data_IF_106016449288
#
_entry.id   IF_106016449288
#
_cell.length_a   1.000
_cell.length_b   1.000
_cell.length_c   1.000
_cell.angle_alpha   90.00
_cell.angle_beta   90.00
_cell.angle_gamma   90.00
#
_symmetry.space_group_name_H-M   'P 1'
#
loop_
_entity.id
_entity.type
_entity.pdbx_description
1 polymer ?
#
# COMPACT_ATOMS: atom_id res chain seq x y z
N UNK A 1 42.28 -22.45 38.57
CA UNK A 1 43.16 -21.88 37.13
C UNK A 1 42.34 -21.70 36.16
N UNK A 2 41.18 -21.30 36.55
CA UNK A 2 39.69 -21.45 35.69
C UNK A 2 39.33 -20.03 35.20
N UNK A 3 39.88 -19.33 35.23
CA UNK A 3 39.57 -17.56 34.57
C UNK A 3 39.63 -17.34 33.54
N UNK A 4 40.19 -18.62 32.89
CA UNK A 4 41.25 -18.28 31.14
C UNK A 4 39.47 -18.68 30.43
N UNK A 5 39.05 -19.98 30.65
CA UNK A 5 37.53 -20.23 29.46
C UNK A 5 36.05 -19.73 29.89
N UNK A 6 36.39 -19.49 30.59
CA UNK A 6 34.67 -18.42 30.40
C UNK A 6 34.46 -17.52 29.56
N UNK A 7 35.47 -16.53 29.27
CA UNK A 7 35.27 -15.53 28.26
C UNK A 7 35.10 -16.06 26.82
N UNK A 8 35.60 -17.09 26.99
CA UNK A 8 35.75 -17.52 25.21
C UNK A 8 34.11 -17.69 24.74
N UNK A 9 33.83 -18.77 26.09
CA UNK A 9 32.09 -19.39 26.11
C UNK A 9 31.51 -18.13 26.05
N UNK A 10 31.75 -16.88 26.72
CA UNK A 10 31.00 -15.39 26.48
C UNK A 10 31.00 -14.94 25.39
N UNK A 11 32.14 -14.93 24.56
CA UNK A 11 32.32 -14.60 23.50
C UNK A 11 31.59 -15.35 22.23
N UNK A 12 31.98 -16.86 22.20
CA UNK A 12 30.93 -17.76 21.55
C UNK A 12 29.66 -17.27 21.64
N UNK A 13 28.98 -17.26 22.81
CA UNK A 13 27.56 -16.97 23.04
C UNK A 13 27.04 -15.59 22.35
N UNK A 14 27.84 -14.45 22.65
CA UNK A 14 27.51 -13.46 21.97
C UNK A 14 27.94 -13.43 20.50
N UNK A 15 28.77 -14.32 19.60
CA UNK A 15 28.42 -14.26 18.39
C UNK A 15 27.46 -14.88 17.90
N UNK A 16 27.03 -16.16 18.63
CA UNK A 16 25.86 -16.80 18.25
C UNK A 16 24.70 -16.00 18.30
N UNK A 17 24.07 -15.21 19.10
CA UNK A 17 23.39 -13.90 19.24
C UNK A 17 23.59 -12.88 18.11
N UNK A 18 24.67 -12.34 17.60
CA UNK A 18 24.49 -11.28 16.84
C UNK A 18 24.33 -12.48 15.27
N UNK A 19 24.84 -13.83 15.32
CA UNK A 19 24.82 -14.34 13.75
C UNK A 19 23.51 -14.84 13.74
N UNK A 20 22.32 -14.96 15.19
CA UNK A 20 20.90 -15.12 14.77
C UNK A 20 20.12 -14.00 15.00
N UNK A 21 20.58 -12.91 15.02
CA UNK A 21 19.89 -11.50 15.06
C UNK A 21 19.85 -11.23 13.42
N UNK A 22 21.10 -11.50 12.40
CA UNK A 22 22.08 -10.74 11.49
C UNK A 22 20.89 -11.96 10.36
N UNK A 23 21.09 -12.85 10.55
CA UNK A 23 20.17 -14.33 10.17
C UNK A 23 18.82 -14.08 9.85
N UNK A 24 17.98 -13.48 11.49
CA UNK A 24 16.70 -13.07 11.20
C UNK A 24 16.33 -11.79 10.85
N UNK A 25 17.47 -10.90 10.72
CA UNK A 25 17.10 -8.99 10.16
C UNK A 25 17.63 -9.61 8.53
N UNK A 26 18.00 -10.39 8.56
CA UNK A 26 17.95 -10.90 6.36
C UNK A 26 17.08 -11.88 5.93
N UNK A 27 16.58 -12.50 7.19
CA UNK A 27 15.13 -13.20 6.24
C UNK A 27 13.82 -12.59 6.39
N UNK A 28 13.53 -12.21 7.55
CA UNK A 28 12.14 -11.36 7.64
C UNK A 28 11.98 -9.81 7.49
N UNK A 29 13.39 -9.12 8.03
CA UNK A 29 13.23 -7.78 7.45
C UNK A 29 13.08 -6.95 6.06
N UNK A 30 14.39 -7.85 5.57
CA UNK A 30 15.32 -7.12 4.03
C UNK A 30 14.13 -7.54 2.98
N UNK A 31 13.50 -8.77 3.41
CA UNK A 31 11.82 -8.77 1.92
C UNK A 31 11.08 -7.82 2.61
N UNK A 32 10.71 -7.65 3.68
CA UNK A 32 9.50 -6.73 4.15
C UNK A 32 9.69 -4.92 4.06
N UNK A 33 10.72 -4.77 4.48
CA UNK A 33 11.40 -3.20 4.61
C UNK A 33 12.18 -2.74 3.55
N UNK A 34 12.93 -3.26 2.53
CA UNK A 34 13.19 -3.01 1.45
C UNK A 34 12.49 -2.14 0.33
N UNK A 35 11.59 -1.05 0.60
CA UNK A 35 10.79 -0.73 -0.47
C UNK A 35 11.89 -1.28 -1.85
N UNK A 36 10.36 -1.92 -2.16
CA UNK A 36 10.66 -2.72 -3.15
C UNK A 36 10.85 -1.55 -4.76
N UNK A 37 11.63 -1.79 -5.33
CA UNK A 37 11.89 -0.95 -6.17
C UNK A 37 11.31 -1.16 -7.42
N UNK A 38 9.93 -0.83 -6.98
CA UNK A 38 8.77 -1.04 -8.29
C UNK A 38 8.86 -0.01 -9.25
N UNK A 39 9.61 -0.32 -10.05
CA UNK A 39 9.64 0.78 -11.19
C UNK A 39 9.19 1.33 -10.81
N UNK A 40 9.51 2.88 -10.82
CA UNK A 40 8.28 4.05 -10.74
C UNK A 40 8.08 4.04 -11.81
N UNK A 41 6.26 3.86 -12.02
CA UNK A 41 5.49 3.93 -13.20
C UNK A 41 5.36 4.96 -13.48
N UNK A 42 6.26 6.01 -14.23
CA UNK A 42 6.00 7.26 -14.85
C UNK A 42 4.29 7.28 -15.55
N UNK A 43 4.04 8.30 -14.59
CA UNK A 43 2.49 8.21 -15.36
C UNK A 43 3.10 8.71 -16.80
N UNK A 44 2.50 7.93 -17.95
CA UNK A 44 2.84 7.90 -19.19
C UNK A 44 1.71 9.26 -19.43
N UNK A 45 2.02 10.60 -19.78
CA UNK A 45 0.97 11.55 -20.71
C UNK A 45 0.07 10.58 -21.41
N UNK A 46 -1.48 10.97 -21.27
CA UNK A 46 -2.17 10.04 -22.00
C UNK A 46 -2.14 10.61 -23.69
N UNK A 47 -1.94 9.79 -24.60
CA UNK A 47 -1.43 10.07 -25.89
C UNK A 47 -1.85 11.27 -26.81
N UNK A 48 -3.25 11.33 -25.90
CA UNK A 48 -4.46 12.37 -26.65
C UNK A 48 -4.28 13.65 -25.84
N UNK A 49 -4.73 15.20 -25.64
CA UNK A 49 -4.99 16.03 -24.70
C UNK A 49 -6.50 15.72 -24.44
N UNK A 50 -6.88 16.04 -23.52
CA UNK A 50 -8.41 16.08 -22.95
C UNK A 50 -9.16 17.30 -24.19
N UNK A 51 -9.80 16.31 -24.45
CA UNK A 51 -11.37 17.19 -25.66
C UNK A 51 -12.41 16.30 -25.66
N UNK A 52 -13.62 17.52 -25.75
CA UNK A 52 -14.97 16.87 -25.98
C UNK A 52 -14.64 15.51 -27.17
N UNK A 53 -15.79 14.79 -26.76
CA UNK A 53 -16.26 13.76 -28.09
C UNK A 53 -17.00 14.57 -29.14
N UNK A 54 -16.99 13.56 -30.40
CA UNK A 54 -17.13 13.85 -31.31
C UNK A 54 -18.92 14.70 -31.62
N UNK A 55 -19.96 14.04 -30.27
CA UNK A 55 -20.96 14.44 -29.85
C UNK A 55 -20.80 15.90 -29.17
N UNK A 56 -19.90 16.77 -28.93
CA UNK A 56 -19.72 17.82 -28.29
C UNK A 56 -19.62 17.26 -26.39
N UNK A 57 -19.67 16.03 -26.19
CA UNK A 57 -19.79 15.95 -24.85
C UNK A 57 -18.61 15.54 -24.14
N UNK A 58 -18.42 15.96 -22.72
CA UNK A 58 -17.53 15.70 -21.75
C UNK A 58 -17.85 15.49 -20.70
N UNK A 59 -17.47 14.18 -20.22
CA UNK A 59 -18.04 13.16 -19.12
C UNK A 59 -16.97 13.32 -17.84
N UNK A 60 -17.25 14.33 -16.85
CA UNK A 60 -16.41 14.08 -15.58
C UNK A 60 -16.81 12.74 -14.77
N UNK A 61 -16.13 11.96 -13.88
CA UNK A 61 -16.45 11.45 -13.45
C UNK A 61 -15.60 11.91 -11.48
N UNK A 62 -16.29 12.52 -10.59
CA UNK A 62 -15.68 13.51 -9.49
C UNK A 62 -15.67 12.18 -8.20
N UNK A 63 -14.79 12.11 -7.61
CA UNK A 63 -14.75 11.84 -6.16
C UNK A 63 -14.22 12.46 -5.04
N UNK A 64 -15.17 12.17 -3.86
CA UNK A 64 -14.61 13.10 -3.15
C UNK A 64 -14.46 12.30 -2.28
N UNK A 65 -13.79 12.90 -0.72
CA UNK A 65 -13.10 12.35 0.69
C UNK A 65 -13.57 10.78 0.25
N UNK A 66 -12.28 10.15 0.08
CA UNK A 66 -12.71 8.61 -0.16
C UNK A 66 -11.64 8.06 1.44
N UNK A 67 -10.57 9.02 2.17
CA UNK A 67 -10.32 8.53 3.46
C UNK A 67 -9.76 7.31 3.12
N UNK A 68 -8.54 7.19 2.36
CA UNK A 68 -8.11 5.95 2.35
C UNK A 68 -7.01 5.75 3.19
N UNK A 69 -6.76 4.93 3.94
CA UNK A 69 -5.67 4.42 5.01
C UNK A 69 -4.91 3.30 3.97
N UNK A 70 -5.03 2.18 4.75
CA UNK A 70 -3.70 1.33 4.14
C UNK A 70 -4.45 0.14 3.22
N UNK A 71 -5.20 0.12 2.99
CA UNK A 71 -5.62 -1.36 2.29
C UNK A 71 -6.56 -1.98 3.09
N UNK A 72 -6.78 -3.59 2.68
CA UNK A 72 -7.40 -4.22 3.48
C UNK A 72 -6.62 -3.76 5.08
N UNK A 73 -5.62 -3.13 5.34
CA UNK A 73 -5.08 -3.26 7.13
C UNK A 73 -5.66 -2.09 7.34
N UNK A 74 -6.77 -1.37 6.86
CA UNK A 74 -7.69 -0.48 7.66
C UNK A 74 -8.87 -0.57 7.62
N UNK A 75 -9.61 -1.32 9.23
CA UNK A 75 -10.96 -1.41 9.13
C UNK A 75 -11.37 -0.24 8.91
N UNK A 76 -12.83 0.08 8.56
CA UNK A 76 -14.01 1.24 7.98
C UNK A 76 -14.16 1.64 9.51
N UNK A 77 -14.57 2.87 9.70
CA UNK A 77 -15.36 3.45 11.24
C UNK A 77 -16.96 3.58 10.34
N UNK A 78 -17.94 3.39 11.76
CA UNK A 78 -19.21 3.55 11.65
C UNK A 78 -19.80 2.72 10.52
N UNK A 79 -19.96 1.66 10.08
CA UNK A 79 -20.40 0.51 9.55
C UNK A 79 -20.97 -0.39 10.08
N UNK A 80 -21.99 -1.11 10.14
CA UNK A 80 -22.71 -2.36 10.99
C UNK A 80 -21.80 -3.40 11.71
N UNK A 81 -22.01 -3.82 12.82
CA UNK A 81 -21.24 -4.69 13.53
C UNK A 81 -21.12 -5.99 12.14
N UNK A 82 -22.23 -6.59 11.65
CA UNK A 82 -21.18 -7.58 11.03
C UNK A 82 -20.41 -7.02 9.82
N UNK A 83 -20.15 -5.77 9.09
CA UNK A 83 -19.06 -5.55 8.78
C UNK A 83 -18.19 -5.06 9.19
N UNK A 84 -17.77 -4.85 9.92
CA UNK A 84 -16.40 -4.29 10.71
C UNK A 84 -15.10 -5.52 10.16
N UNK A 85 -15.57 -6.76 9.89
CA UNK A 85 -14.49 -7.96 9.23
C UNK A 85 -14.39 -7.88 7.95
N UNK A 86 -15.12 -7.89 7.17
CA UNK A 86 -15.03 -7.40 5.63
C UNK A 86 -15.21 -6.10 5.32
N UNK A 87 -14.98 -5.08 5.61
CA UNK A 87 -15.12 -3.32 5.60
C UNK A 87 -13.72 -2.88 5.37
N UNK A 88 -13.30 -2.89 3.95
CA UNK A 88 -11.80 -1.78 3.75
C UNK A 88 -11.82 -1.03 2.91
N UNK A 89 -10.66 -0.39 2.71
CA UNK A 89 -10.17 0.26 1.51
C UNK A 89 -10.69 -0.46 0.31
N UNK A 90 -10.46 -1.39 -0.01
CA UNK A 90 -10.67 -2.63 -1.26
C UNK A 90 -11.89 -2.47 -1.67
N UNK A 91 -12.99 -1.97 -1.05
CA UNK A 91 -14.46 -2.06 -1.09
C UNK A 91 -14.59 -0.86 -1.75
N UNK A 92 -14.21 0.18 -1.41
CA UNK A 92 -13.99 1.41 -2.43
C UNK A 92 -13.34 1.88 -3.47
N UNK A 93 -12.08 1.40 -3.37
CA UNK A 93 -11.39 1.14 -4.76
C UNK A 93 -12.33 0.00 -6.13
N UNK A 94 -12.89 -1.12 -5.55
CA UNK A 94 -13.67 -2.18 -5.95
C UNK A 94 -15.02 -1.12 -6.57
N UNK A 95 -15.87 0.13 -5.56
CA UNK A 95 -16.40 0.56 -5.87
C UNK A 95 -16.04 1.36 -7.12
N UNK A 96 -15.27 2.65 -7.20
CA UNK A 96 -14.73 3.16 -8.14
C UNK A 96 -13.99 2.65 -9.32
N UNK A 97 -13.95 1.48 -9.36
CA UNK A 97 -13.28 0.86 -10.69
C UNK A 97 -14.73 0.17 -11.41
N UNK A 98 -15.38 0.06 -10.87
CA UNK A 98 -17.23 -0.37 -10.99
C UNK A 98 -17.17 0.62 -11.69
N UNK A 99 -17.56 2.26 -11.14
CA UNK A 99 -17.85 3.15 -11.81
C UNK A 99 -16.70 3.80 -13.23
N UNK A 100 -15.45 3.50 -12.75
CA UNK A 100 -15.04 3.75 -14.36
C UNK A 100 -15.71 3.18 -15.46
N UNK A 101 -15.43 2.30 -15.24
CA UNK A 101 -15.83 1.34 -16.26
C UNK A 101 -17.29 1.60 -16.70
N UNK A 102 -18.39 1.73 -15.95
CA UNK A 102 -19.80 1.48 -16.03
C UNK A 102 -20.12 3.16 -17.08
N UNK A 103 -19.67 4.40 -16.32
CA UNK A 103 -19.31 5.90 -16.68
C UNK A 103 -18.23 5.73 -18.12
N UNK A 104 -17.44 5.19 -18.05
CA UNK A 104 -16.81 5.77 -19.18
C UNK A 104 -16.09 7.29 -19.14
N UNK A 105 -15.98 7.88 -18.38
CA UNK A 105 -15.70 9.22 -17.75
C UNK A 105 -14.24 9.54 -18.84
N UNK A 106 -14.19 11.09 -19.49
CA UNK A 106 -13.12 11.48 -20.20
C UNK A 106 -12.27 11.97 -18.77
N UNK A 107 -12.34 12.01 -17.68
CA UNK A 107 -12.03 12.62 -16.95
C UNK A 107 -12.26 12.08 -15.47
N UNK A 108 -11.08 11.84 -14.17
CA UNK A 108 -11.91 11.44 -12.86
C UNK A 108 -11.62 12.56 -12.39
N UNK A 109 -12.17 13.02 -11.50
CA UNK A 109 -11.38 14.43 -11.20
C UNK A 109 -11.85 13.78 -9.32
N UNK A 110 -10.69 13.93 -8.30
CA UNK A 110 -10.82 13.90 -6.93
C UNK A 110 -10.43 15.13 -6.34
N UNK A 111 -11.69 15.13 -5.46
CA UNK A 111 -11.82 16.65 -4.93
C UNK A 111 -11.55 16.49 -3.46
N UNK A 112 -10.92 17.29 -2.62
CA UNK A 112 -11.10 16.92 -0.65
C UNK A 112 -9.88 15.50 -0.83
N UNK A 113 -10.20 15.45 0.28
CA UNK A 113 -9.27 14.25 1.08
C UNK A 113 -9.14 12.89 0.29
N UNK A 114 -8.30 12.31 -0.04
CA UNK A 114 -7.79 11.49 -0.90
C UNK A 114 -7.49 10.16 -0.02
N UNK A 115 -6.25 10.41 1.19
CA UNK A 115 -5.61 9.70 2.01
C UNK A 115 -5.95 10.16 3.50
#
# INVERSE_FOLDING_TARGET
>A
MEISAAWIHTLLYLFLIIASIHVFHILIISEKLTLNHQTVRVKKLPPLPLRFNSDGTFKILQVADMHFGNGMVTRCKDVLESEFEVCSDLNSTRFLEKMIQVEKPDFVAFTGIVI
#
